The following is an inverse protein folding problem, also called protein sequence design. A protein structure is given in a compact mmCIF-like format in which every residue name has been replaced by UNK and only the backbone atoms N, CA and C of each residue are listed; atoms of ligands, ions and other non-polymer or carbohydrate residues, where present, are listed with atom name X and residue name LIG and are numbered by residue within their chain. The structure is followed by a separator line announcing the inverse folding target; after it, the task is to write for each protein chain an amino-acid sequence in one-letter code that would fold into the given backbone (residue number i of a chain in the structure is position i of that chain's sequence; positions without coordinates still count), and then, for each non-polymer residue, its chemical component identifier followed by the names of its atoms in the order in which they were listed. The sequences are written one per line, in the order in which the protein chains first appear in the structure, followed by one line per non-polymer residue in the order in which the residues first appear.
data_IF_659530335225
#
_entry.id   IF_659530335225
#
_cell.length_a   1.000
_cell.length_b   1.000
_cell.length_c   1.000
_cell.angle_alpha   90.00
_cell.angle_beta   90.00
_cell.angle_gamma   90.00
#
_symmetry.space_group_name_H-M   'P 1'
#
loop_
_entity.id
_entity.type
_entity.pdbx_description
1 polymer ?
#
# COMPACT_ATOMS: atom_id res chain seq x y z
N UNK A 1 13.38 -17.25 -44.46
CA UNK A 1 12.76 -16.16 -44.22
C UNK A 1 11.53 -15.72 -43.39
N UNK A 2 11.36 -15.59 -42.33
CA UNK A 2 10.21 -15.35 -41.72
C UNK A 2 9.71 -14.21 -41.83
N UNK A 3 8.68 -13.31 -42.66
CA UNK A 3 8.23 -11.98 -42.70
C UNK A 3 6.99 -12.20 -41.49
N UNK A 4 7.67 -11.37 -40.26
CA UNK A 4 6.35 -10.99 -39.43
C UNK A 4 5.92 -9.68 -40.02
N UNK A 5 4.38 -10.22 -40.19
CA UNK A 5 3.35 -9.16 -40.86
C UNK A 5 2.89 -9.39 -39.66
N UNK A 6 3.08 -8.39 -38.95
CA UNK A 6 2.00 -7.15 -37.75
C UNK A 6 1.68 -6.04 -38.24
N UNK A 7 0.81 -5.55 -38.23
CA UNK A 7 0.35 -4.10 -39.02
C UNK A 7 0.93 -3.26 -37.69
N UNK A 8 1.24 -2.26 -38.67
CA UNK A 8 1.92 -0.87 -37.76
C UNK A 8 0.90 -0.38 -36.40
N UNK A 9 1.53 -0.25 -35.52
CA UNK A 9 0.17 0.09 -34.20
C UNK A 9 -0.38 1.42 -34.10
N UNK A 10 -1.69 1.57 -34.31
CA UNK A 10 -2.46 2.93 -34.86
C UNK A 10 -1.98 4.25 -33.64
N UNK A 11 -1.06 5.20 -34.56
CA UNK A 11 -0.88 6.27 -33.41
C UNK A 11 -2.27 7.07 -32.67
N UNK A 12 -3.39 6.73 -33.52
CA UNK A 12 -4.59 7.45 -32.29
C UNK A 12 -5.30 6.51 -31.37
N UNK A 13 -4.66 5.06 -31.01
CA UNK A 13 -4.92 4.49 -30.15
C UNK A 13 -3.13 4.76 -28.88
N UNK A 14 -2.47 5.10 -29.32
CA UNK A 14 -1.15 5.08 -28.49
C UNK A 14 -1.56 6.22 -27.83
N UNK A 15 -2.31 6.46 -26.95
CA UNK A 15 -2.38 7.58 -25.74
C UNK A 15 -1.44 7.22 -24.70
N UNK A 16 -0.29 7.88 -24.72
CA UNK A 16 0.65 8.48 -24.33
C UNK A 16 0.94 8.59 -22.43
N UNK A 17 1.64 7.90 -21.78
CA UNK A 17 1.75 7.64 -20.54
C UNK A 17 2.76 9.17 -20.83
N UNK A 18 2.60 10.45 -20.50
CA UNK A 18 3.03 11.22 -20.35
C UNK A 18 3.54 11.61 -18.88
N UNK A 19 4.53 11.59 -18.48
CA UNK A 19 5.06 11.62 -16.89
C UNK A 19 5.35 12.64 -16.22
N UNK A 20 4.21 13.92 -16.69
CA UNK A 20 4.67 15.44 -16.10
C UNK A 20 2.99 15.84 -15.96
N UNK A 21 2.00 15.80 -14.74
CA UNK A 21 1.50 16.31 -14.34
C UNK A 21 1.24 16.46 -12.97
N UNK A 22 2.20 17.64 -12.68
CA UNK A 22 3.00 17.89 -11.42
C UNK A 22 2.33 19.55 -11.35
N UNK A 23 1.10 19.15 -10.19
CA UNK A 23 0.77 20.42 -9.45
C UNK A 23 -0.84 20.75 -10.09
N UNK A 24 -2.19 19.90 -9.77
CA UNK A 24 -3.25 20.67 -9.30
C UNK A 24 -3.24 19.96 -8.13
N UNK A 25 -3.87 21.37 -7.30
CA UNK A 25 -4.29 21.47 -5.85
C UNK A 25 -5.65 20.82 -5.88
N UNK A 26 -5.57 19.94 -5.10
CA UNK A 26 -6.99 19.09 -4.29
C UNK A 26 -8.05 20.27 -4.62
N UNK A 27 -8.88 20.50 -5.14
CA UNK A 27 -10.65 21.23 -5.12
C UNK A 27 -11.03 20.06 -4.37
N UNK A 28 -11.38 20.12 -2.81
CA UNK A 28 -12.68 19.61 -2.51
C UNK A 28 -13.47 19.70 -3.28
N UNK A 29 -14.32 18.60 -3.73
CA UNK A 29 -15.44 18.09 -4.67
C UNK A 29 -16.41 17.45 -3.36
N UNK A 30 -17.40 18.10 -3.19
CA UNK A 30 -18.41 17.30 -2.00
C UNK A 30 -18.88 16.26 -2.80
N UNK A 31 -18.98 15.70 -3.44
CA UNK A 31 -20.36 14.16 -3.85
C UNK A 31 -19.99 12.97 -3.70
N UNK A 32 -20.08 12.30 -2.61
CA UNK A 32 -19.90 10.94 -2.89
C UNK A 32 -21.46 10.01 -3.24
N UNK A 33 -21.30 9.68 -4.68
CA UNK A 33 -21.75 8.79 -5.33
C UNK A 33 -21.23 6.99 -4.86
N UNK A 34 -22.60 6.14 -4.92
CA UNK A 34 -22.77 4.84 -4.23
C UNK A 34 -21.33 4.20 -4.15
N UNK A 35 -20.44 3.64 -2.72
CA UNK A 35 -20.13 3.58 -2.05
C UNK A 35 -19.02 2.00 -3.14
N UNK A 36 -18.53 3.24 -3.75
CA UNK A 36 -16.78 2.94 -4.27
C UNK A 36 -16.40 1.95 -3.32
N UNK A 37 -16.03 0.39 -3.41
CA UNK A 37 -15.97 -0.78 -2.68
C UNK A 37 -14.03 -0.14 -2.35
N UNK A 38 -13.83 0.32 -0.91
CA UNK A 38 -12.60 0.58 -0.72
C UNK A 38 -11.62 -0.29 -1.11
N UNK A 39 -10.47 0.22 -1.80
CA UNK A 39 -9.46 -0.53 -2.32
C UNK A 39 -7.70 -0.01 -1.53
N UNK A 40 -7.73 -0.87 -1.55
CA UNK A 40 -6.07 -0.53 -0.56
C UNK A 40 -5.20 0.14 -2.00
N UNK A 41 -4.35 1.21 -1.65
CA UNK A 41 -3.22 1.24 -2.14
C UNK A 41 -2.30 0.15 -3.09
N UNK A 42 -2.10 -0.76 -4.21
CA UNK A 42 -1.68 -1.91 -4.62
C UNK A 42 -0.48 -1.86 -4.52
N UNK A 43 0.58 -0.12 -4.24
CA UNK A 43 2.12 -0.06 -4.43
C UNK A 43 2.00 -0.34 -3.16
N UNK A 44 1.55 0.63 -2.12
CA UNK A 44 1.90 -0.11 -0.56
C UNK A 44 0.89 -0.96 0.00
N UNK A 45 0.63 -2.14 -0.84
CA UNK A 45 0.31 -3.30 0.25
C UNK A 45 1.07 -4.17 -0.85
N UNK A 46 1.39 -4.24 -1.50
CA UNK A 46 2.60 -5.18 -2.09
C UNK A 46 3.76 -4.93 -1.46
N UNK A 47 4.84 -3.54 -0.88
CA UNK A 47 5.39 -3.40 -0.07
C UNK A 47 5.57 -3.75 0.86
N UNK A 48 4.37 -3.79 1.79
CA UNK A 48 3.99 -3.93 2.68
C UNK A 48 4.21 -5.35 3.23
N UNK A 49 2.96 -6.01 2.36
CA UNK A 49 3.07 -7.41 2.11
C UNK A 49 4.65 -7.72 2.34
N UNK A 50 5.85 -7.69 1.75
CA UNK A 50 7.51 -7.78 1.47
C UNK A 50 7.85 -7.98 2.75
N UNK A 51 7.42 -7.16 3.51
CA UNK A 51 8.27 -6.67 4.29
C UNK A 51 8.15 -6.26 5.92
N UNK A 52 6.52 -6.43 5.98
CA UNK A 52 6.33 -6.62 7.18
C UNK A 52 6.42 -7.84 8.16
N UNK A 53 7.00 -8.04 9.21
CA UNK A 53 7.48 -9.14 9.47
C UNK A 53 6.09 -10.24 10.05
N UNK A 54 5.64 -11.78 9.40
CA UNK A 54 4.81 -12.37 9.40
C UNK A 54 3.72 -11.63 8.89
N UNK A 55 3.40 -10.88 8.60
CA UNK A 55 2.01 -10.50 8.00
C UNK A 55 2.23 -11.09 6.02
N UNK A 56 1.30 -11.54 6.11
CA UNK A 56 0.99 -11.94 4.61
C UNK A 56 -0.08 -10.88 3.67
N UNK A 57 0.02 -11.37 2.30
CA UNK A 57 -1.20 -10.33 1.63
C UNK A 57 -2.20 -9.57 2.18
N UNK A 58 -2.95 -11.25 2.54
CA UNK A 58 -4.36 -11.04 2.84
C UNK A 58 -4.23 -10.42 4.27
N UNK A 59 -3.77 -10.67 5.03
CA UNK A 59 -3.31 -9.83 6.34
C UNK A 59 -3.17 -8.21 6.25
N UNK A 60 -2.01 -7.91 5.56
CA UNK A 60 -2.18 -6.11 5.35
C UNK A 60 -2.64 -5.90 4.86
N UNK A 61 -3.88 -6.51 3.44
CA UNK A 61 -4.79 -6.17 2.93
C UNK A 61 -6.09 -5.85 4.26
N UNK A 62 -6.10 -6.75 5.08
CA UNK A 62 -7.29 -6.93 6.11
C UNK A 62 -6.70 -5.63 7.13
N UNK A 63 -5.77 -5.49 7.54
CA UNK A 63 -4.95 -3.95 8.43
C UNK A 63 -5.15 -2.72 7.32
N UNK A 64 -5.03 -2.35 6.39
CA UNK A 64 -5.22 -1.35 5.45
C UNK A 64 -6.86 -1.14 5.54
N UNK A 65 -7.41 -2.19 5.13
CA UNK A 65 -9.04 -1.77 5.14
C UNK A 65 -9.88 -1.61 6.22
N UNK A 66 -9.44 -2.58 7.56
CA UNK A 66 -9.72 -2.24 8.75
C UNK A 66 -9.90 -0.93 9.49
N UNK A 67 -9.53 0.53 9.28
CA UNK A 67 -9.33 1.18 9.36
C UNK A 67 -9.12 1.49 10.91
N UNK A 68 -8.44 0.72 11.33
CA UNK A 68 -7.80 0.50 12.97
C UNK A 68 -6.76 1.22 13.05
N UNK A 69 -5.85 1.06 12.29
CA UNK A 69 -4.45 2.21 11.22
C UNK A 69 -4.84 2.65 10.14
N UNK A 70 -4.59 4.19 10.76
CA UNK A 70 -4.93 4.93 9.48
C UNK A 70 -3.57 4.96 9.04
N UNK A 71 -2.48 4.96 9.50
CA UNK A 71 -1.06 4.81 8.38
C UNK A 71 0.10 4.28 9.19
N UNK A 72 1.42 4.38 7.79
CA UNK A 72 2.45 3.76 8.66
C UNK A 72 3.02 4.04 9.97
N UNK A 73 3.12 5.05 10.82
CA UNK A 73 3.51 5.87 11.18
C UNK A 73 2.86 5.98 12.73
N UNK A 74 1.56 5.42 12.73
CA UNK A 74 0.93 4.52 13.51
C UNK A 74 1.36 3.65 14.20
N UNK A 75 1.42 2.57 13.04
CA UNK A 75 1.57 0.99 12.96
C UNK A 75 2.27 1.16 13.82
N UNK A 76 3.77 1.96 13.80
CA UNK A 76 5.04 1.70 14.52
C UNK A 76 5.21 2.65 15.55
N UNK A 77 3.99 2.75 16.12
CA UNK A 77 4.32 3.95 17.27
C UNK A 77 3.53 3.75 18.00
N UNK A 78 2.36 2.72 17.82
CA UNK A 78 1.71 1.82 18.69
C UNK A 78 2.08 1.23 20.12
N UNK A 79 1.18 1.45 20.67
CA UNK A 79 1.71 0.27 22.12
C UNK A 79 1.90 -1.53 21.99
N UNK A 80 2.60 -1.90 22.27
CA UNK A 80 2.42 -3.24 22.44
C UNK A 80 0.67 -3.48 22.79
N UNK A 81 -0.23 -2.96 23.73
CA UNK A 81 -1.78 -3.52 24.04
C UNK A 81 -2.35 -3.22 22.50
N UNK A 82 -2.01 -2.09 22.04
CA UNK A 82 -3.23 -1.53 21.56
C UNK A 82 -2.71 -1.92 19.71
N UNK A 83 -1.57 -2.31 19.44
CA UNK A 83 -0.82 -3.41 18.37
C UNK A 83 -1.72 -5.31 18.61
N UNK A 84 -1.74 -5.54 19.70
CA UNK A 84 -2.82 -6.51 19.65
C UNK A 84 -4.18 -6.46 19.53
N UNK A 85 -5.25 -5.37 20.16
CA UNK A 85 -6.11 -4.77 19.91
C UNK A 85 -6.53 -4.99 18.17
N UNK A 86 -5.54 -4.48 17.25
CA UNK A 86 -5.68 -4.15 16.42
C UNK A 86 -5.18 -5.18 15.16
N UNK A 87 -3.89 -5.87 15.08
CA UNK A 87 -3.65 -6.79 14.42
C UNK A 87 -3.50 -8.01 15.11
N UNK A 88 -3.61 -8.41 16.43
CA UNK A 88 -3.31 -9.72 17.07
C UNK A 88 -2.60 -10.15 16.90
N UNK A 89 -2.15 -11.59 16.46
CA UNK A 89 -0.97 -12.61 16.32
C UNK A 89 0.16 -11.95 15.78
N UNK A 90 -0.03 -10.92 14.99
CA UNK A 90 1.12 -10.10 14.34
C UNK A 90 1.72 -9.22 15.41
N UNK A 91 1.35 -8.74 16.60
CA UNK A 91 1.91 -7.62 17.37
C UNK A 91 2.94 -7.62 17.68
N UNK A 92 3.56 -8.49 18.25
CA UNK A 92 4.99 -8.78 18.90
C UNK A 92 5.97 -8.79 17.79
N UNK A 93 5.65 -9.02 16.74
CA UNK A 93 6.58 -9.08 15.80
C UNK A 93 6.81 -7.45 15.47
N UNK A 94 5.54 -6.91 15.02
CA UNK A 94 5.38 -5.43 14.66
C UNK A 94 6.18 -5.21 15.56
N UNK A 95 5.75 -5.17 16.55
CA UNK A 95 6.21 -4.54 18.29
C UNK A 95 7.89 -4.58 18.45
N UNK A 96 8.40 -5.36 18.11
CA UNK A 96 9.86 -5.76 18.21
C UNK A 96 10.32 -5.25 16.46
N UNK A 97 10.00 -5.17 15.71
CA UNK A 97 10.28 -4.68 14.62
C UNK A 97 10.46 -2.62 14.69
N UNK A 98 9.49 -2.49 15.48
CA UNK A 98 9.70 -0.82 15.73
C UNK A 98 10.53 -0.23 16.13
N UNK A 99 11.25 -1.36 17.41
CA UNK A 99 11.90 -0.64 18.27
C UNK A 99 13.40 -1.27 18.22
N UNK A 100 13.75 -2.30 17.14
CA UNK A 100 14.80 -2.68 16.98
C UNK A 100 15.85 -1.88 16.94
N UNK A 101 16.99 -1.88 17.95
CA UNK A 101 18.10 -0.92 17.58
C UNK A 101 19.25 -1.29 16.80
N UNK A 102 19.62 -0.46 15.85
CA UNK A 102 20.57 -1.04 14.89
C UNK A 102 21.84 -0.82 15.61
N UNK A 103 22.41 -0.44 16.54
CA UNK A 103 23.39 -0.48 17.55
C UNK A 103 23.62 -1.80 18.37
N UNK A 104 22.31 -2.14 18.59
CA UNK A 104 22.37 -3.55 19.33
C UNK A 104 23.41 -4.78 18.54
N UNK A 105 24.72 -4.92 18.17
CA UNK A 105 25.04 -6.05 17.93
C UNK A 105 26.81 -5.84 19.37
N UNK A 106 26.90 -6.91 19.49
CA UNK A 106 28.07 -7.22 19.87
C UNK A 106 29.29 -7.11 19.60
#
# INVERSE_FOLDING_TARGET
DFQLNRPEPDPEIAVSLRGDDVFKAIEEEPSRSPEKRRKPNAILLRHMAQHLPGMGRGDVQTMMLSQKVKNLRELFTMSAEQLHSVIGAHADRINVFSNFDFSSSD
#
